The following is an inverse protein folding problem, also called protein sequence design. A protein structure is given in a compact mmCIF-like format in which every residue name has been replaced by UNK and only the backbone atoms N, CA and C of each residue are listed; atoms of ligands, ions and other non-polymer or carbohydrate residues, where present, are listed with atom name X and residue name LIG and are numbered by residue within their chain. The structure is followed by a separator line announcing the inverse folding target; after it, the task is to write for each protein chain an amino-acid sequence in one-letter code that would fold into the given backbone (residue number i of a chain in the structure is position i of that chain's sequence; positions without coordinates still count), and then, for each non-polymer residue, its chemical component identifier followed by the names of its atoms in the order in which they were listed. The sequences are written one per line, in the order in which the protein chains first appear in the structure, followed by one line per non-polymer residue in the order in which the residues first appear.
data_IF_465143844190
#
_entry.id   IF_465143844190
#
_cell.length_a   1.000
_cell.length_b   1.000
_cell.length_c   1.000
_cell.angle_alpha   90.00
_cell.angle_beta   90.00
_cell.angle_gamma   90.00
#
_symmetry.space_group_name_H-M   'P 1'
#
loop_
_entity.id
_entity.type
_entity.pdbx_description
1 polymer ?
#
# COMPACT_ATOMS: atom_id res chain seq x y z
N UNK A 1 31.79 -0.45 -15.77
CA UNK A 1 30.57 -0.75 -15.07
C UNK A 1 30.43 -0.30 -13.71
N UNK A 2 29.27 0.33 -13.23
CA UNK A 2 29.00 1.20 -12.41
C UNK A 2 27.83 0.16 -11.50
N UNK A 3 28.38 0.02 -10.20
CA UNK A 3 27.80 -1.01 -9.29
C UNK A 3 26.53 -0.28 -8.73
N UNK A 4 25.34 -0.89 -8.98
CA UNK A 4 23.81 -0.40 -8.76
C UNK A 4 23.34 -0.89 -7.83
N UNK A 5 23.80 -0.51 -6.49
CA UNK A 5 23.84 -0.88 -5.24
C UNK A 5 22.33 -1.14 -4.80
N UNK A 6 21.93 -2.35 -4.42
CA UNK A 6 20.52 -2.71 -4.38
C UNK A 6 19.72 -1.50 -3.40
N UNK A 7 20.66 -0.86 -2.39
CA UNK A 7 20.12 -0.40 -1.25
C UNK A 7 19.62 1.20 -2.28
N UNK A 8 20.18 1.66 -3.41
CA UNK A 8 19.32 3.17 -4.28
C UNK A 8 17.84 3.23 -4.18
N UNK A 9 17.45 1.60 -4.72
CA UNK A 9 16.22 0.91 -5.17
C UNK A 9 14.96 1.41 -3.35
N UNK A 10 15.50 1.43 -2.72
CA UNK A 10 14.31 1.24 -1.78
C UNK A 10 13.88 2.75 -0.89
N UNK A 11 14.66 4.16 -1.20
CA UNK A 11 14.35 5.10 -1.30
C UNK A 11 13.64 5.90 -2.03
N UNK A 12 13.09 5.28 -2.94
CA UNK A 12 11.96 5.46 -3.90
C UNK A 12 10.63 5.21 -3.53
N UNK A 13 10.68 4.51 -2.53
CA UNK A 13 9.34 4.29 -1.88
C UNK A 13 8.43 5.52 -1.81
N UNK A 14 7.88 6.25 -2.91
CA UNK A 14 6.90 6.88 -3.67
C UNK A 14 6.37 7.25 -2.43
N UNK A 15 6.36 8.42 -1.84
CA UNK A 15 5.00 8.52 -0.77
C UNK A 15 3.64 8.57 -1.44
N UNK A 16 3.15 7.54 -1.27
CA UNK A 16 1.89 7.70 -1.88
C UNK A 16 1.10 8.36 -1.38
N UNK A 17 0.87 9.27 -1.52
CA UNK A 17 0.39 10.65 -0.56
C UNK A 17 -1.27 9.95 -0.43
N UNK A 18 -1.95 8.73 0.73
CA UNK A 18 -2.77 8.81 0.84
C UNK A 18 -3.70 9.18 0.76
N UNK A 19 -4.96 8.97 0.14
CA UNK A 19 -5.84 9.94 -1.19
C UNK A 19 -6.12 10.79 0.20
N UNK A 20 -6.53 12.12 0.27
CA UNK A 20 -6.92 13.05 1.26
C UNK A 20 -8.47 12.59 1.81
N UNK A 21 -9.31 11.33 1.21
CA UNK A 21 -10.30 11.62 1.72
C UNK A 21 -10.30 10.30 2.99
N UNK A 22 -8.85 9.25 2.71
CA UNK A 22 -8.63 8.71 3.73
C UNK A 22 -8.12 9.20 5.09
N UNK A 23 -7.47 10.62 4.69
CA UNK A 23 -7.05 11.78 5.49
C UNK A 23 -8.11 12.52 6.06
N UNK A 24 -9.10 11.92 6.55
CA UNK A 24 -10.29 12.36 7.59
C UNK A 24 -9.31 12.43 8.80
N UNK A 25 -8.76 13.95 8.95
CA UNK A 25 -8.04 14.41 9.73
C UNK A 25 -9.35 14.70 10.66
N UNK A 26 -10.04 13.92 11.76
CA UNK A 26 -11.06 14.23 12.46
C UNK A 26 -10.22 15.49 13.26
N UNK A 27 -10.53 16.39 13.29
CA UNK A 27 -10.38 17.96 14.10
C UNK A 27 -10.62 17.51 15.46
N UNK A 28 -9.94 16.95 16.04
CA UNK A 28 -9.67 16.17 17.71
C UNK A 28 -10.07 17.72 18.28
N UNK A 29 -10.86 17.89 19.32
CA UNK A 29 -10.83 19.05 20.14
C UNK A 29 -10.13 18.66 21.30
N UNK A 30 -8.86 19.96 21.42
CA UNK A 30 -8.01 19.81 22.24
C UNK A 30 -8.17 19.39 23.89
N UNK A 31 -9.47 19.87 24.50
CA UNK A 31 -9.65 19.07 25.82
C UNK A 31 -9.54 18.04 25.37
N UNK A 32 -10.78 17.33 24.57
CA UNK A 32 -10.15 16.15 24.78
C UNK A 32 -8.76 15.01 24.33
N UNK A 33 -8.36 15.56 23.76
CA UNK A 33 -6.80 14.83 23.34
C UNK A 33 -6.21 14.45 24.33
N UNK A 34 -6.47 15.26 25.28
CA UNK A 34 -5.49 14.99 27.16
C UNK A 34 -6.32 13.86 27.90
N UNK A 35 -7.81 13.88 27.16
CA UNK A 35 -8.84 12.81 27.98
C UNK A 35 -8.39 11.56 27.26
N UNK A 36 -8.34 11.28 25.90
CA UNK A 36 -7.75 10.32 25.02
C UNK A 36 -6.42 10.16 24.94
N UNK A 37 -5.25 10.59 25.61
CA UNK A 37 -4.55 10.89 26.14
C UNK A 37 -4.39 9.29 27.57
N UNK A 38 -4.94 9.73 28.35
CA UNK A 38 -5.52 9.34 29.48
C UNK A 38 -6.32 8.12 29.69
N UNK A 39 -7.40 8.22 28.99
CA UNK A 39 -8.51 6.98 29.01
C UNK A 39 -7.98 5.94 27.99
N UNK A 40 -7.77 6.41 26.11
CA UNK A 40 -7.78 5.47 25.02
C UNK A 40 -6.68 4.63 25.30
N UNK A 41 -6.96 3.71 24.49
CA UNK A 41 -5.98 2.63 24.05
C UNK A 41 -5.09 3.18 23.31
N UNK A 42 -3.27 2.42 23.44
CA UNK A 42 -2.31 2.80 21.94
C UNK A 42 -3.59 2.30 20.49
N UNK A 43 -2.89 3.36 19.34
CA UNK A 43 -3.57 3.06 18.39
C UNK A 43 -2.83 1.56 17.49
N UNK A 44 -3.42 0.61 17.52
CA UNK A 44 -2.73 -0.22 16.66
C UNK A 44 -2.41 0.11 15.33
N UNK A 45 -0.99 -0.48 14.91
CA UNK A 45 -0.61 -0.65 13.51
C UNK A 45 -1.64 -0.76 12.61
N UNK A 46 -1.38 -0.10 11.40
CA UNK A 46 -2.04 0.42 9.75
C UNK A 46 -2.33 -1.40 9.44
N UNK A 47 -1.24 -2.18 9.64
CA UNK A 47 -1.27 -3.55 9.35
C UNK A 47 -2.11 -4.69 10.56
N UNK A 48 -2.94 -4.12 11.91
CA UNK A 48 -3.07 -5.19 12.11
C UNK A 48 -4.20 -5.69 12.01
N UNK A 49 -4.86 -6.81 12.36
CA UNK A 49 -5.87 -7.36 11.93
C UNK A 49 -7.13 -6.75 12.23
N UNK A 50 -8.23 -6.99 11.73
CA UNK A 50 -9.89 -6.03 11.78
C UNK A 50 -10.16 -6.67 13.15
N UNK A 51 -9.88 -7.21 13.68
CA UNK A 51 -10.40 -7.55 15.45
C UNK A 51 -9.13 -6.53 16.28
N UNK A 52 -8.32 -6.39 16.36
CA UNK A 52 -7.79 -5.34 16.80
C UNK A 52 -8.05 -3.89 16.50
N UNK A 53 -8.32 -3.81 15.58
CA UNK A 53 -8.62 -2.69 14.66
C UNK A 53 -10.27 -1.97 15.69
N UNK A 54 -10.69 -3.10 15.83
CA UNK A 54 -12.38 -2.90 16.26
C UNK A 54 -12.12 -2.79 17.79
N UNK A 55 -11.30 -3.27 18.13
CA UNK A 55 -10.96 -3.45 19.94
C UNK A 55 -10.33 -2.08 20.00
N UNK A 56 -9.63 -1.37 19.32
CA UNK A 56 -9.23 0.11 19.20
C UNK A 56 -10.40 0.93 19.18
N UNK A 57 -11.51 0.95 18.16
CA UNK A 57 -12.29 1.23 17.72
C UNK A 57 -13.36 1.80 19.45
N UNK A 58 -13.77 0.28 19.70
CA UNK A 58 -14.77 0.33 21.03
C UNK A 58 -13.79 0.80 22.13
N UNK A 59 -12.99 0.33 22.47
CA UNK A 59 -12.23 1.77 22.87
C UNK A 59 -11.83 2.92 23.17
N UNK A 60 -11.84 2.95 22.21
CA UNK A 60 -11.96 4.98 22.17
C UNK A 60 -13.55 5.40 22.11
N UNK A 61 -14.28 4.62 21.29
CA UNK A 61 -15.90 4.95 21.81
C UNK A 61 -16.01 5.16 23.17
N UNK A 62 -15.75 3.69 23.93
CA UNK A 62 -15.54 4.12 25.49
C UNK A 62 -15.08 5.00 26.36
N UNK A 63 -13.90 5.50 25.46
CA UNK A 63 -13.29 6.86 26.10
C UNK A 63 -13.98 8.04 26.08
N UNK A 64 -14.92 8.22 24.93
CA UNK A 64 -15.69 9.33 24.84
C UNK A 64 -16.91 8.99 25.62
N UNK A 65 -17.22 8.46 25.81
CA UNK A 65 -18.87 8.15 26.73
C UNK A 65 -18.32 8.40 28.43
N UNK A 66 -17.06 7.71 28.74
CA UNK A 66 -16.54 7.81 30.22
C UNK A 66 -16.51 8.99 30.60
N UNK A 67 -16.47 10.32 30.25
CA UNK A 67 -16.28 11.51 30.65
C UNK A 67 -17.87 11.92 31.18
N UNK A 68 -18.35 11.70 30.31
CA UNK A 68 -20.02 11.90 30.20
C UNK A 68 -21.13 10.87 31.22
N UNK A 69 -20.13 9.88 31.93
CA UNK A 69 -20.47 8.82 33.33
C UNK A 69 -19.88 9.38 34.61
N UNK A 70 -18.82 10.10 34.36
CA UNK A 70 -18.20 10.70 35.00
C UNK A 70 -19.15 12.00 35.74
N UNK A 71 -19.46 13.19 34.47
CA UNK A 71 -20.34 14.14 34.89
C UNK A 71 -21.60 13.63 35.88
N UNK A 72 -22.29 12.03 35.21
CA UNK A 72 -23.16 11.84 35.68
C UNK A 72 -23.48 11.35 37.57
N UNK A 73 -22.19 10.88 37.46
CA UNK A 73 -22.12 10.22 39.31
C UNK A 73 -21.83 11.82 39.75
N UNK A 74 -21.14 13.07 39.11
CA UNK A 74 -20.80 13.89 40.16
C UNK A 74 -22.67 14.70 40.56
N UNK A 75 -23.26 14.79 39.20
CA UNK A 75 -24.80 15.36 39.36
C UNK A 75 -25.79 14.92 40.42
N UNK A 76 -25.48 13.10 40.32
CA UNK A 76 -25.80 12.75 42.17
C UNK A 76 -25.49 12.84 43.13
N UNK A 77 -23.84 13.24 43.13
CA UNK A 77 -23.74 13.55 44.46
C UNK A 77 -24.57 14.80 45.82
N UNK A 78 -24.97 15.70 45.19
CA UNK A 78 -25.85 16.63 45.70
C UNK A 78 -27.06 16.25 46.01
N UNK A 79 -27.71 15.12 45.62
CA UNK A 79 -29.11 14.14 45.71
C UNK A 79 -28.35 13.66 47.22
N UNK A 80 -27.59 13.35 47.15
CA UNK A 80 -26.75 12.03 48.65
C UNK A 80 -26.61 12.83 50.00
N UNK A 81 -26.30 14.59 49.80
CA UNK A 81 -26.13 14.96 50.80
C UNK A 81 -27.16 15.92 51.05
N UNK A 82 -27.99 16.19 50.24
CA UNK A 82 -29.34 17.26 50.49
C UNK A 82 -30.64 15.57 50.61
N UNK A 83 -30.50 14.87 50.41
CA UNK A 83 -31.63 13.93 50.19
C UNK A 83 -31.91 12.97 51.60
N UNK A 84 -32.92 12.26 51.56
CA UNK A 84 -33.42 11.03 52.74
C UNK A 84 -31.66 10.36 53.31
N UNK A 85 -31.58 9.82 51.46
CA UNK A 85 -30.98 8.39 51.37
C UNK A 85 -29.20 8.49 51.62
N UNK A 86 -28.91 8.88 52.95
CA UNK A 86 -27.19 9.26 53.44
C UNK A 86 -26.76 7.93 52.93
N UNK A 87 -26.99 6.76 52.52
CA UNK A 87 -26.29 5.58 51.67
C UNK A 87 -25.75 5.93 50.35
N UNK A 88 -26.19 6.62 49.52
CA UNK A 88 -25.96 7.34 48.41
C UNK A 88 -24.61 7.98 47.82
N UNK A 89 -24.27 8.63 49.18
CA UNK A 89 -22.76 8.76 48.99
C UNK A 89 -21.59 7.97 48.75
N UNK A 90 -21.75 7.38 49.86
CA UNK A 90 -20.35 6.13 49.23
C UNK A 90 -20.90 4.99 48.82
N UNK A 91 -22.23 4.83 48.13
CA UNK A 91 -22.46 4.71 46.72
C UNK A 91 -21.77 4.90 45.67
N UNK A 92 -22.21 6.45 45.26
CA UNK A 92 -21.52 6.96 44.63
C UNK A 92 -20.12 6.92 44.44
N UNK A 93 -19.15 7.13 45.65
CA UNK A 93 -17.47 6.99 45.89
C UNK A 93 -17.43 5.77 45.35
N UNK A 94 -17.93 4.63 45.91
CA UNK A 94 -17.73 3.64 44.81
C UNK A 94 -17.74 3.50 43.61
N UNK A 95 -18.74 3.86 42.91
CA UNK A 95 -18.94 3.90 41.75
C UNK A 95 -17.57 4.77 41.01
N UNK A 96 -17.51 6.06 41.44
CA UNK A 96 -16.77 6.38 41.04
C UNK A 96 -15.13 5.61 41.09
N UNK A 97 -14.97 5.13 42.10
CA UNK A 97 -13.73 4.29 42.19
C UNK A 97 -13.71 2.91 41.00
N UNK A 98 -14.60 2.42 40.41
CA UNK A 98 -15.06 1.37 39.69
C UNK A 98 -14.92 2.15 38.31
N UNK A 99 -15.27 3.49 38.26
CA UNK A 99 -15.14 3.98 36.50
C UNK A 99 -13.89 4.17 36.59
N UNK A 100 -12.84 4.62 37.36
CA UNK A 100 -11.46 4.76 37.34
C UNK A 100 -10.80 3.27 37.26
N UNK A 101 -11.19 2.38 37.84
CA UNK A 101 -10.83 1.04 37.26
C UNK A 101 -10.97 0.70 36.20
N UNK A 102 -12.02 0.83 35.58
CA UNK A 102 -12.83 0.77 33.76
C UNK A 102 -11.34 1.66 33.49
N UNK A 103 -11.20 2.79 33.44
CA UNK A 103 -10.65 3.80 32.88
C UNK A 103 -9.33 3.65 32.34
N UNK A 104 -8.39 2.59 33.72
CA UNK A 104 -7.05 2.27 33.69
C UNK A 104 -7.64 0.59 32.97
N UNK A 105 -8.16 0.08 32.91
CA UNK A 105 -8.46 -1.24 32.15
C UNK A 105 -9.02 -0.87 30.82
N UNK A 106 -9.44 0.21 30.45
CA UNK A 106 -9.40 0.58 28.91
C UNK A 106 -8.21 1.01 28.24
N UNK A 107 -7.24 1.96 29.02
CA UNK A 107 -6.15 2.23 28.82
C UNK A 107 -5.28 1.11 28.60
N UNK A 108 -5.01 -0.35 28.93
CA UNK A 108 -4.64 -1.40 28.66
C UNK A 108 -5.05 -2.06 27.92
N UNK A 109 -6.20 -1.45 27.16
CA UNK A 109 -6.58 -2.48 25.93
C UNK A 109 -7.32 -3.56 26.52
N UNK A 110 -7.74 -3.66 27.53
CA UNK A 110 -8.37 -4.89 28.11
C UNK A 110 -10.23 -4.47 27.97
N UNK A 111 -10.40 -3.86 26.90
CA UNK A 111 -11.54 -3.00 26.39
C UNK A 111 -13.14 -4.12 27.21
N UNK A 112 -13.26 -5.26 26.90
CA UNK A 112 -14.42 -5.96 27.28
C UNK A 112 -14.51 -6.03 28.69
N UNK A 113 -13.20 -6.16 29.58
CA UNK A 113 -12.83 -6.40 31.16
C UNK A 113 -13.89 -4.87 31.79
N UNK A 114 -13.01 -3.69 30.91
CA UNK A 114 -13.28 -2.45 31.35
C UNK A 114 -14.98 -2.09 30.69
N UNK A 115 -15.63 -2.45 29.88
CA UNK A 115 -17.07 -2.50 29.64
C UNK A 115 -17.82 -3.21 30.80
N UNK A 116 -17.43 -4.76 31.35
CA UNK A 116 -18.31 -5.21 32.12
C UNK A 116 -18.33 -4.44 33.53
N UNK A 117 -16.89 -4.11 33.82
CA UNK A 117 -17.24 -3.23 35.07
C UNK A 117 -18.00 -1.38 34.62
N UNK A 118 -17.94 -1.08 33.95
CA UNK A 118 -19.08 -0.31 33.33
C UNK A 118 -20.36 -0.27 33.99
N UNK A 119 -20.80 -1.75 33.11
CA UNK A 119 -22.01 -2.13 33.05
C UNK A 119 -22.76 -2.63 34.55
N UNK A 120 -21.44 -2.77 35.00
CA UNK A 120 -21.52 -3.73 36.63
C UNK A 120 -22.26 -1.92 37.69
N UNK A 121 -21.12 -1.44 37.66
CA UNK A 121 -20.80 0.20 38.15
C UNK A 121 -22.86 0.95 37.94
N UNK A 122 -23.30 0.67 36.97
CA UNK A 122 -24.41 1.81 36.47
C UNK A 122 -25.53 0.86 36.42
N UNK A 123 -25.02 -0.82 36.59
CA UNK A 123 -26.19 -1.35 37.41
C UNK A 123 -26.25 -1.83 38.70
N UNK A 124 -25.22 -1.29 39.71
CA UNK A 124 -24.86 -1.63 41.01
C UNK A 124 -25.60 0.03 41.48
N UNK A 125 -25.15 1.17 40.65
CA UNK A 125 -25.69 2.35 41.22
C UNK A 125 -27.45 2.48 41.34
N UNK A 126 -28.05 1.95 40.63
CA UNK A 126 -30.02 2.38 40.97
C UNK A 126 -30.12 1.06 41.91
N UNK A 127 -29.73 -0.12 42.14
CA UNK A 127 -29.66 -1.09 42.99
C UNK A 127 -29.81 -1.13 44.12
N UNK A 128 -28.62 -0.58 43.84
CA UNK A 128 -28.05 -0.02 45.68
C UNK A 128 -28.72 0.75 46.36
N UNK A 129 -28.80 2.04 45.85
CA UNK A 129 -29.93 3.01 45.41
C UNK A 129 -30.93 2.75 46.32
N UNK A 130 -32.60 1.79 45.82
CA UNK A 130 -33.46 1.43 45.71
C UNK A 130 -33.13 0.48 46.90
N UNK A 131 -32.30 -0.39 47.17
CA UNK A 131 -32.63 -1.31 48.32
C UNK A 131 -32.27 -0.53 49.57
N UNK A 132 -31.55 0.64 49.89
CA UNK A 132 -30.80 1.29 50.85
C UNK A 132 -32.07 1.95 51.09
N UNK A 133 -33.02 2.74 50.07
CA UNK A 133 -33.70 3.74 50.32
C UNK A 133 -34.40 3.92 52.28
N UNK A 134 -34.51 4.50 53.01
CA UNK A 134 -35.35 4.49 54.07
C UNK A 134 -36.43 4.36 54.04
N UNK A 135 -36.91 3.24 54.76
CA UNK A 135 -38.65 3.41 55.23
C UNK A 135 -39.26 2.68 53.86
N UNK A 136 -38.36 2.20 52.10
CA UNK A 136 -38.75 1.01 51.49
C UNK A 136 -38.96 2.44 50.42
N UNK A 137 -39.67 1.60 49.49
CA UNK A 137 -39.67 1.77 47.85
C UNK A 137 -40.89 2.61 48.25
N UNK A 138 -41.25 4.41 47.51
CA UNK A 138 -42.00 4.84 47.45
C UNK A 138 -42.04 5.26 46.20
N UNK A 139 -43.33 6.09 46.05
CA UNK A 139 -43.97 6.62 44.46
C UNK A 139 -42.53 7.40 44.17
N UNK A 140 -42.07 8.08 44.52
CA UNK A 140 -41.02 9.26 44.31
C UNK A 140 -39.58 8.21 43.59
N UNK A 141 -39.46 7.04 43.65
CA UNK A 141 -38.36 6.21 43.90
C UNK A 141 -38.83 5.43 42.30
N UNK A 142 -40.57 5.06 41.76
CA UNK A 142 -40.52 4.41 40.39
C UNK A 142 -39.93 5.16 39.23
N UNK A 143 -39.92 6.33 39.03
CA UNK A 143 -38.55 6.74 38.34
C UNK A 143 -36.96 6.24 38.22
N UNK A 144 -36.67 5.69 39.19
CA UNK A 144 -35.13 5.03 39.16
C UNK A 144 -34.88 4.20 38.63
N UNK A 145 -35.99 2.72 38.59
CA UNK A 145 -36.38 2.01 37.86
C UNK A 145 -36.15 2.26 36.10
N UNK A 146 -36.31 3.63 35.98
CA UNK A 146 -36.04 3.88 34.37
C UNK A 146 -34.35 4.39 34.23
N UNK A 147 -33.96 4.34 35.06
CA UNK A 147 -32.25 4.57 35.51
C UNK A 147 -31.65 3.06 34.94
N UNK A 148 -32.05 2.19 35.16
CA UNK A 148 -32.00 0.69 34.75
C UNK A 148 -32.02 0.77 33.30
N UNK A 149 -31.95 1.56 32.00
CA UNK A 149 -31.70 1.91 31.28
C UNK A 149 -30.33 1.94 30.87
N UNK A 150 -29.63 2.64 31.58
CA UNK A 150 -28.59 2.84 31.37
C UNK A 150 -27.39 2.20 31.41
N UNK A 151 -27.73 0.74 32.40
CA UNK A 151 -26.31 0.17 32.33
C UNK A 151 -26.80 -0.84 30.38
N UNK A 152 -27.93 -0.89 30.00
CA UNK A 152 -28.28 -1.34 28.94
C UNK A 152 -27.78 -0.46 27.23
N UNK A 153 -27.60 0.61 27.90
CA UNK A 153 -26.98 1.43 26.60
C UNK A 153 -25.34 1.36 26.78
N UNK A 154 -24.85 1.24 27.98
CA UNK A 154 -23.13 0.87 28.49
C UNK A 154 -23.03 -0.25 27.61
N UNK A 155 -23.80 -1.26 27.86
CA UNK A 155 -24.08 -2.96 27.48
C UNK A 155 -23.45 -2.37 26.27
N UNK A 156 -24.39 -2.20 25.41
CA UNK A 156 -24.23 -2.03 23.65
C UNK A 156 -22.76 -1.51 23.68
N UNK A 157 -22.57 -0.37 24.14
CA UNK A 157 -21.36 0.43 23.74
C UNK A 157 -20.23 -0.06 24.00
N UNK A 158 -20.14 -0.64 24.94
CA UNK A 158 -18.83 -1.63 25.38
C UNK A 158 -18.42 -2.80 25.47
N UNK A 159 -19.60 -3.82 25.15
CA UNK A 159 -19.50 -5.12 25.21
C UNK A 159 -19.83 -5.65 23.81
N UNK A 160 -20.07 -7.11 23.44
CA UNK A 160 -20.47 -7.24 22.57
C UNK A 160 -21.90 -6.66 22.30
N UNK A 161 -22.74 -6.63 20.92
CA UNK A 161 -24.20 -6.22 21.27
C UNK A 161 -24.98 -7.12 21.73
N UNK A 162 -24.84 -8.65 21.85
CA UNK A 162 -26.03 -9.60 22.34
C UNK A 162 -25.58 -9.22 24.18
N UNK A 163 -25.06 -9.10 24.60
CA UNK A 163 -24.77 -8.75 26.34
C UNK A 163 -25.95 -7.89 26.55
N UNK A 164 -26.23 -7.09 25.89
CA UNK A 164 -27.91 -6.28 26.06
C UNK A 164 -28.61 -7.25 27.06
N UNK A 165 -29.14 -8.44 26.05
CA UNK A 165 -29.99 -9.29 26.71
C UNK A 165 -30.09 -9.60 27.97
N UNK A 166 -28.64 -10.58 28.61
CA UNK A 166 -28.58 -10.95 29.67
C UNK A 166 -28.76 -9.52 30.90
N UNK A 167 -28.15 -8.26 30.18
CA UNK A 167 -28.70 -7.05 31.50
C UNK A 167 -29.71 -6.92 31.46
N UNK A 168 -30.33 -6.57 30.46
CA UNK A 168 -31.86 -6.66 30.32
C UNK A 168 -32.85 -7.49 31.43
N UNK A 169 -32.69 -9.07 31.26
CA UNK A 169 -32.84 -9.68 31.89
C UNK A 169 -33.08 -9.74 33.70
N UNK A 170 -31.85 -9.09 33.87
CA UNK A 170 -31.00 -9.50 35.17
C UNK A 170 -31.98 -7.63 35.74
N UNK A 171 -32.05 -6.75 35.05
CA UNK A 171 -32.59 -6.01 34.82
C UNK A 171 -33.64 -5.76 35.60
N UNK A 172 -35.04 -6.65 34.53
CA UNK A 172 -36.23 -6.96 35.09
C UNK A 172 -36.47 -8.04 35.52
N UNK A 173 -35.76 -8.79 36.14
CA UNK A 173 -36.06 -9.67 37.37
C UNK A 173 -35.46 -8.60 38.38
N UNK A 174 -35.00 -7.83 38.63
CA UNK A 174 -34.85 -7.26 39.68
C UNK A 174 -35.65 -5.97 39.45
N UNK A 175 -36.30 -5.58 38.65
CA UNK A 175 -37.51 -4.60 38.83
C UNK A 175 -38.54 -5.39 39.53
N UNK A 176 -38.94 -6.84 38.88
CA UNK A 176 -40.08 -7.54 39.57
C UNK A 176 -39.73 -7.79 41.06
N UNK A 177 -38.54 -8.46 41.37
CA UNK A 177 -38.42 -8.51 42.80
C UNK A 177 -38.30 -7.71 43.66
N UNK A 178 -37.93 -6.52 43.23
CA UNK A 178 -38.04 -4.90 44.35
C UNK A 178 -39.29 -4.45 44.39
N UNK A 179 -40.11 -4.60 43.49
CA UNK A 179 -41.77 -4.21 43.37
C UNK A 179 -42.36 -5.60 44.56
N UNK A 180 -41.68 -6.46 44.26
CA UNK A 180 -42.90 -8.00 44.86
C UNK A 180 -42.65 -8.34 47.04
N UNK A 181 -40.60 -8.32 47.15
CA UNK A 181 -40.25 -8.55 47.91
C UNK A 181 -39.64 -7.05 49.31
N UNK A 182 -39.58 -5.96 48.46
CA UNK A 182 -39.15 -5.08 49.23
C UNK A 182 -39.94 -4.27 49.86
N UNK A 183 -39.55 -3.78 51.45
CA UNK A 183 -40.45 -2.78 51.83
C UNK A 183 -41.24 -1.88 50.98
N UNK A 184 -42.44 -1.39 51.18
CA UNK A 184 -43.11 -0.40 50.18
C UNK A 184 -43.78 0.48 51.71
N UNK A 185 -43.90 2.02 51.03
CA UNK A 185 -44.64 2.25 51.60
C UNK A 185 -46.14 2.21 51.64
N UNK A 186 -47.14 2.28 52.54
CA UNK A 186 -48.51 2.46 52.49
C UNK A 186 -49.32 2.86 51.42
N UNK A 187 -49.06 4.19 51.09
CA UNK A 187 -49.05 4.61 49.72
C UNK A 187 -48.99 3.90 48.33
N UNK A 188 -47.47 3.78 48.09
CA UNK A 188 -47.30 2.39 46.87
C UNK A 188 -48.67 1.29 46.81
N UNK A 189 -48.17 0.50 48.36
CA UNK A 189 -48.85 -0.33 48.19
C UNK A 189 -50.22 -0.50 47.66
N UNK A 190 -50.85 0.13 48.38
CA UNK A 190 -52.26 0.51 47.85
C UNK A 190 -52.30 0.75 46.16
N UNK A 191 -51.57 1.30 45.63
CA UNK A 191 -51.25 1.59 44.31
C UNK A 191 -51.01 0.35 43.71
N UNK A 192 -50.27 -0.81 44.21
CA UNK A 192 -49.69 -1.70 43.81
C UNK A 192 -50.84 -3.12 43.83
N UNK A 193 -51.73 -2.68 44.92
CA UNK A 193 -53.00 -3.47 44.66
C UNK A 193 -54.14 -2.97 44.12
N UNK A 194 -54.27 -2.11 43.26
CA UNK A 194 -55.26 -1.45 42.26
C UNK A 194 -54.59 -1.78 40.98
N UNK A 195 -53.73 -1.69 40.99
CA UNK A 195 -52.95 -1.43 39.53
C UNK A 195 -51.53 -2.06 39.17
N UNK A 196 -50.69 -2.86 39.67
CA UNK A 196 -49.81 -3.55 39.83
C UNK A 196 -49.32 -3.76 38.11
N UNK A 197 -50.29 -4.25 37.18
CA UNK A 197 -49.96 -4.44 35.84
C UNK A 197 -49.48 -2.68 35.16
N UNK A 198 -50.32 -1.84 35.52
CA UNK A 198 -50.02 -0.73 34.93
C UNK A 198 -48.81 -0.23 35.36
N UNK A 199 -48.46 -0.24 36.45
CA UNK A 199 -47.15 0.35 37.03
C UNK A 199 -45.94 -0.35 36.55
N UNK A 200 -46.27 -1.65 36.38
CA UNK A 200 -44.35 -2.95 36.25
C UNK A 200 -44.61 -2.84 34.93
N UNK A 201 -45.61 -2.57 34.10
CA UNK A 201 -45.87 -3.03 32.68
C UNK A 201 -44.24 -2.19 31.59
N UNK A 202 -44.94 -0.45 32.33
CA UNK A 202 -44.19 0.25 31.38
C UNK A 202 -42.85 0.23 31.89
N UNK A 203 -42.63 -0.36 32.65
CA UNK A 203 -40.99 -0.44 33.29
C UNK A 203 -40.16 -1.25 32.43
N UNK A 204 -40.66 -2.76 32.29
CA UNK A 204 -40.16 -4.07 31.95
C UNK A 204 -40.48 -3.68 30.05
N UNK A 205 -41.65 -3.25 29.55
CA UNK A 205 -41.56 -2.78 28.06
C UNK A 205 -40.50 -1.84 27.86
N UNK A 206 -40.55 -0.86 28.68
CA UNK A 206 -39.46 -0.25 27.87
C UNK A 206 -37.67 -0.58 28.42
N UNK A 207 -37.30 -1.34 29.26
CA UNK A 207 -36.09 -2.01 29.11
C UNK A 207 -36.14 -3.03 27.87
N UNK A 208 -36.96 -3.85 27.75
CA UNK A 208 -37.06 -4.90 26.69
C UNK A 208 -36.93 -4.03 25.16
N UNK A 209 -37.88 -2.88 25.03
CA UNK A 209 -37.84 -2.49 23.92
C UNK A 209 -36.56 -2.00 23.53
N UNK A 210 -35.49 -0.92 24.35
CA UNK A 210 -34.53 -0.45 24.56
C UNK A 210 -33.15 -1.15 24.24
N UNK A 211 -33.32 -2.22 24.91
CA UNK A 211 -32.43 -3.23 24.34
C UNK A 211 -32.80 -3.81 22.87
N UNK A 212 -33.71 -4.04 22.33
CA UNK A 212 -33.92 -4.70 20.85
C UNK A 212 -33.34 -3.59 20.08
N UNK A 213 -33.96 -2.76 19.88
CA UNK A 213 -33.47 -1.30 19.77
C UNK A 213 -31.89 -1.04 19.74
N UNK A 214 -31.33 -0.71 21.12
CA UNK A 214 -29.77 -0.97 20.86
C UNK A 214 -29.17 -2.19 20.38
N UNK A 215 -29.04 -3.44 20.48
CA UNK A 215 -29.10 -4.60 19.53
C UNK A 215 -28.87 -4.10 18.42
N UNK A 216 -30.02 -3.80 17.36
CA UNK A 216 -30.19 -3.85 16.26
C UNK A 216 -29.23 -3.03 15.97
N UNK A 217 -29.72 -1.65 16.33
CA UNK A 217 -28.82 -0.25 16.35
C UNK A 217 -27.00 -0.70 16.24
N UNK A 218 -26.72 -1.35 17.27
CA UNK A 218 -24.97 -1.44 17.17
C UNK A 218 -25.02 -2.16 16.10
N UNK A 219 -25.57 -4.02 16.29
CA UNK A 219 -25.51 -4.70 14.98
C UNK A 219 -25.46 -4.13 13.86
N UNK A 220 -26.36 -3.40 13.38
CA UNK A 220 -26.31 -2.99 11.90
C UNK A 220 -25.27 -1.94 11.83
N UNK A 221 -24.70 -1.36 12.77
CA UNK A 221 -23.17 -0.40 12.45
C UNK A 221 -22.04 -1.21 12.21
N UNK A 222 -21.87 -2.05 12.92
CA UNK A 222 -21.08 -3.09 13.11
C UNK A 222 -21.24 -3.65 11.41
N UNK A 223 -21.85 -4.44 10.95
CA UNK A 223 -22.28 -4.63 9.64
C UNK A 223 -22.09 -4.09 8.79
N UNK A 224 -22.66 -2.48 9.02
CA UNK A 224 -21.82 -1.72 7.94
C UNK A 224 -20.71 -1.16 7.60
N UNK A 225 -19.89 -1.15 8.83
CA UNK A 225 -18.08 -1.04 9.24
C UNK A 225 -18.07 -2.16 8.35
N UNK A 226 -17.98 -3.44 8.95
CA UNK A 226 -17.03 -3.97 8.45
C UNK A 226 -17.63 -4.52 6.77
N UNK A 227 -18.96 -3.71 6.05
CA UNK A 227 -18.56 -3.93 4.72
C UNK A 227 -17.78 -2.58 3.97
N UNK A 228 -17.86 -1.56 4.74
CA UNK A 228 -16.72 -0.23 4.24
C UNK A 228 -15.20 -0.82 4.14
N UNK A 229 -15.21 -1.35 5.62
CA UNK A 229 -13.63 -2.02 5.19
C UNK A 229 -13.23 -2.63 4.32
N UNK A 230 -14.03 -3.58 3.88
CA UNK A 230 -13.82 -4.53 3.17
C UNK A 230 -14.08 -3.85 1.61
N UNK A 231 -14.94 -2.84 1.15
CA UNK A 231 -14.81 -2.06 0.26
C UNK A 231 -13.70 -1.10 0.08
N UNK A 232 -12.82 -0.60 1.11
CA UNK A 232 -11.57 -0.26 0.73
C UNK A 232 -10.60 -0.63 0.83
N UNK A 233 -10.90 -2.20 1.42
CA UNK A 233 -9.49 -3.29 0.76
C UNK A 233 -9.66 -3.47 -0.59
N UNK A 234 -10.88 -3.18 -0.93
CA UNK A 234 -10.56 -3.83 -2.89
C UNK A 234 -10.65 -2.74 -3.07
N UNK A 235 -11.04 -1.46 -3.05
CA UNK A 235 -10.46 -0.44 -4.01
C UNK A 235 -8.92 -0.01 -3.59
N UNK A 236 -8.45 -0.68 -2.90
CA UNK A 236 -6.83 -0.72 -3.07
C UNK A 236 -6.65 -1.43 -4.00
N UNK A 237 -6.18 -2.62 -3.81
CA UNK A 237 -6.17 -3.59 -4.46
C UNK A 237 -6.26 -3.29 -6.06
N UNK A 238 -7.18 -3.21 -6.27
CA UNK A 238 -7.95 -2.21 -7.72
C UNK A 238 -6.93 -0.98 -7.86
N UNK A 239 -6.79 -0.20 -7.28
CA UNK A 239 -6.31 0.61 -7.46
C UNK A 239 -4.31 0.10 -7.74
N UNK A 240 -3.90 -0.79 -6.87
CA UNK A 240 -2.50 -1.41 -7.05
C UNK A 240 -2.52 -2.21 -8.14
N UNK A 241 -3.67 -2.85 -8.82
CA UNK A 241 -3.41 -3.60 -9.71
C UNK A 241 -3.62 -3.03 -11.35
N UNK A 242 -4.47 -1.35 -11.22
CA UNK A 242 -4.17 -0.82 -11.92
C UNK A 242 -3.06 0.08 -12.17
N UNK A 243 -2.38 0.48 -11.78
CA UNK A 243 -0.89 1.15 -11.32
C UNK A 243 0.00 -0.19 -12.16
N UNK A 244 0.17 -1.29 -11.60
CA UNK A 244 0.39 -2.53 -11.77
C UNK A 244 0.02 -2.84 -13.48
N UNK A 245 -0.65 -2.52 -13.46
CA UNK A 245 -1.15 -2.53 -15.64
C UNK A 245 -0.99 -1.41 -16.20
N UNK A 246 -0.90 -0.37 -15.60
CA UNK A 246 -0.45 0.88 -16.47
C UNK A 246 1.04 0.78 -16.48
N UNK A 247 1.76 0.31 -15.81
CA UNK A 247 3.15 -0.08 -15.77
C UNK A 247 3.66 -1.19 -17.06
N UNK A 248 2.85 -1.95 -17.05
CA UNK A 248 3.19 -3.19 -17.87
C UNK A 248 2.73 -2.68 -19.00
N UNK A 249 1.69 -1.96 -19.69
CA UNK A 249 1.53 -1.64 -20.45
C UNK A 249 2.15 -0.67 -21.34
N UNK A 250 3.28 0.35 -20.45
CA UNK A 250 4.52 1.37 -21.08
C UNK A 250 5.33 0.21 -20.91
N UNK A 251 6.07 -0.26 -20.14
CA UNK A 251 6.76 -1.32 -20.87
C UNK A 251 6.46 -1.77 -22.05
N UNK A 252 5.35 -2.42 -22.69
CA UNK A 252 5.10 -3.09 -23.64
C UNK A 252 5.23 -2.18 -24.88
N UNK A 253 4.88 -1.23 -24.57
CA UNK A 253 5.09 -0.06 -26.24
C UNK A 253 6.52 0.26 -25.84
N UNK A 254 7.33 0.34 -24.73
CA UNK A 254 8.60 0.97 -25.29
C UNK A 254 9.18 -0.34 -25.86
N UNK A 255 8.78 -1.97 -25.51
CA UNK A 255 9.68 -2.78 -26.50
C UNK A 255 9.26 -2.74 -27.79
N UNK A 256 7.81 -2.67 -28.32
CA UNK A 256 7.31 -2.79 -29.38
C UNK A 256 7.75 -1.25 -30.01
N UNK A 257 8.07 0.11 -29.90
CA UNK A 257 8.80 0.87 -30.07
C UNK A 257 10.29 0.89 -30.46
N UNK A 258 10.87 -0.35 -29.84
CA UNK A 258 12.59 -0.37 -30.13
C UNK A 258 12.42 -1.81 -30.81
N UNK A 259 11.96 -2.86 -30.99
CA UNK A 259 12.10 -4.01 -31.86
C UNK A 259 11.16 -3.11 -33.22
N UNK A 260 10.51 -2.11 -33.57
CA UNK A 260 10.32 -1.04 -34.68
C UNK A 260 11.74 -1.11 -35.25
N UNK A 261 12.30 -0.21 -34.23
CA UNK A 261 13.62 0.22 -34.54
C UNK A 261 14.37 -0.35 -35.27
N UNK A 262 14.52 -1.41 -34.09
CA UNK A 262 15.56 -2.89 -35.01
C UNK A 262 14.74 -3.13 -36.21
N UNK A 263 13.77 -3.56 -36.49
CA UNK A 263 13.15 -4.10 -37.99
C UNK A 263 13.64 -3.32 -38.68
N UNK A 264 13.40 -1.73 -38.78
CA UNK A 264 13.42 -0.92 -39.40
C UNK A 264 14.75 -0.48 -40.03
N UNK A 265 15.93 -0.69 -39.41
CA UNK A 265 17.57 -0.99 -39.18
C UNK A 265 17.79 -2.18 -40.25
N UNK A 266 17.35 -2.67 -39.80
CA UNK A 266 17.44 -4.73 -40.67
C UNK A 266 16.79 -4.42 -41.98
N UNK A 267 15.84 -3.68 -42.49
CA UNK A 267 15.10 -3.33 -43.35
C UNK A 267 15.74 -2.30 -44.55
N UNK A 268 17.06 -1.33 -43.89
CA UNK A 268 17.42 -0.76 -44.38
C UNK A 268 18.86 -0.86 -44.71
N UNK A 269 19.30 -1.93 -43.67
CA UNK A 269 20.45 -3.17 -44.30
C UNK A 269 20.60 -3.55 -45.68
N UNK A 270 19.16 -4.47 -45.19
CA UNK A 270 18.98 -5.22 -46.61
C UNK A 270 18.47 -4.39 -47.90
N UNK A 271 18.03 -3.63 -47.59
CA UNK A 271 17.77 -2.62 -49.01
C UNK A 271 19.62 -1.95 -49.66
N UNK A 272 20.38 -2.34 -48.69
CA UNK A 272 22.03 -1.83 -49.44
C UNK A 272 22.41 -0.79 -48.55
N UNK A 273 21.99 -0.15 -47.32
CA UNK A 273 22.39 0.87 -46.52
C UNK A 273 23.30 0.51 -45.48
N UNK A 274 24.39 -0.47 -45.56
CA UNK A 274 25.35 -1.08 -44.28
C UNK A 274 25.65 0.10 -43.66
N UNK A 275 25.81 1.66 -43.56
CA UNK A 275 25.86 2.82 -42.86
C UNK A 275 24.86 2.38 -41.40
N UNK A 276 23.64 2.06 -41.71
CA UNK A 276 22.40 2.04 -40.74
C UNK A 276 22.69 1.36 -39.37
N UNK A 277 22.33 2.10 -38.20
CA UNK A 277 22.88 1.62 -37.39
C UNK A 277 21.61 1.49 -36.39
N UNK A 278 21.38 0.61 -35.07
CA UNK A 278 20.39 0.64 -34.28
C UNK A 278 19.96 1.92 -33.55
N UNK A 279 19.25 2.66 -33.36
CA UNK A 279 19.48 3.55 -32.40
C UNK A 279 18.35 3.02 -31.25
N UNK A 280 19.03 2.42 -30.15
CA UNK A 280 18.60 1.95 -29.09
C UNK A 280 19.87 2.53 -28.07
N UNK A 281 19.39 3.14 -26.85
CA UNK A 281 20.14 3.23 -25.70
C UNK A 281 20.37 2.39 -24.50
N UNK A 282 21.33 2.72 -23.69
CA UNK A 282 21.61 1.55 -22.45
C UNK A 282 20.11 1.87 -21.67
N UNK A 283 19.20 2.05 -21.38
CA UNK A 283 18.50 2.03 -20.55
C UNK A 283 17.35 1.33 -20.94
N UNK A 284 17.56 0.64 -22.08
CA UNK A 284 16.61 0.12 -23.20
C UNK A 284 17.12 -1.84 -22.89
N UNK A 285 15.81 -2.70 -23.02
CA UNK A 285 15.97 -4.03 -22.20
C UNK A 285 16.49 -4.64 -23.33
N UNK A 286 16.34 -4.08 -25.07
CA UNK A 286 16.93 -4.77 -26.06
C UNK A 286 18.45 -4.18 -26.69
N UNK A 287 19.05 -3.15 -25.54
CA UNK A 287 19.92 -3.22 -25.44
C UNK A 287 20.98 -3.96 -25.64
N UNK A 288 21.15 -4.97 -25.19
CA UNK A 288 22.08 -5.93 -25.29
C UNK A 288 22.01 -6.88 -26.90
N UNK A 289 20.97 -6.92 -27.21
CA UNK A 289 20.54 -7.25 -28.62
C UNK A 289 21.10 -6.11 -29.53
N UNK A 290 20.81 -4.94 -29.65
CA UNK A 290 21.19 -4.32 -30.53
C UNK A 290 22.61 -3.95 -30.60
N UNK A 291 23.75 -3.97 -29.50
CA UNK A 291 24.55 -4.45 -29.39
C UNK A 291 25.20 -5.26 -30.48
N UNK A 292 25.09 -6.37 -30.22
CA UNK A 292 25.20 -7.61 -30.88
C UNK A 292 25.37 -7.45 -32.23
N UNK A 293 23.69 -6.83 -32.95
CA UNK A 293 23.37 -6.62 -34.53
C UNK A 293 24.14 -5.33 -34.85
N UNK A 294 24.62 -4.35 -34.07
CA UNK A 294 25.28 -3.76 -34.70
C UNK A 294 26.85 -3.88 -35.12
N UNK A 295 27.28 -4.91 -34.04
CA UNK A 295 28.81 -5.44 -34.62
C UNK A 295 28.82 -6.60 -35.54
N UNK A 296 27.45 -7.14 -35.88
CA UNK A 296 27.12 -7.79 -37.12
C UNK A 296 27.17 -6.86 -38.44
N UNK A 297 26.42 -5.74 -38.06
CA UNK A 297 26.59 -4.96 -39.31
C UNK A 297 27.62 -3.96 -39.48
N UNK A 298 28.30 -3.98 -38.89
CA UNK A 298 29.62 -3.18 -38.59
C UNK A 298 30.82 -4.21 -39.72
N UNK A 299 30.95 -5.46 -38.87
CA UNK A 299 31.23 -6.39 -39.64
C UNK A 299 30.86 -6.73 -41.26
N UNK A 300 29.08 -6.92 -41.70
CA UNK A 300 29.25 -6.74 -43.08
C UNK A 300 29.86 -5.37 -43.96
N UNK A 301 29.68 -4.27 -43.29
CA UNK A 301 30.06 -3.19 -44.08
C UNK A 301 31.33 -3.51 -44.36
N UNK A 302 31.96 -3.73 -43.96
CA UNK A 302 33.61 -3.79 -43.64
C UNK A 302 33.10 -5.18 -45.38
N UNK A 303 32.89 -5.99 -44.90
CA UNK A 303 33.11 -7.19 -45.95
C UNK A 303 33.14 -6.58 -47.26
N UNK A 304 31.89 -5.70 -47.13
CA UNK A 304 30.85 -5.39 -48.45
C UNK A 304 31.99 -4.29 -49.23
N UNK A 305 32.75 -3.11 -48.30
CA UNK A 305 33.90 -2.25 -48.88
C UNK A 305 35.19 -3.04 -49.24
N UNK A 306 35.34 -4.01 -48.69
CA UNK A 306 36.64 -4.54 -49.35
C UNK A 306 36.29 -5.72 -50.28
N UNK A 307 35.15 -6.20 -50.62
CA UNK A 307 34.64 -6.61 -52.24
C UNK A 307 35.03 -5.79 -53.07
N UNK A 308 34.35 -4.46 -52.95
CA UNK A 308 34.09 -3.31 -53.68
C UNK A 308 35.67 -3.07 -54.25
N UNK A 309 36.40 -2.81 -53.29
CA UNK A 309 37.90 -2.54 -52.81
C UNK A 309 38.48 -3.53 -53.94
N UNK A 310 38.26 -4.56 -53.70
CA UNK A 310 38.86 -5.92 -54.34
C UNK A 310 38.40 -5.44 -56.09
N UNK A 311 37.08 -5.36 -56.22
CA UNK A 311 36.40 -5.50 -57.48
C UNK A 311 37.38 -3.87 -58.41
N UNK A 312 37.07 -2.89 -58.05
CA UNK A 312 38.06 -1.76 -58.22
C UNK A 312 39.47 -2.21 -58.96
N UNK A 313 40.13 -3.47 -57.86
CA UNK A 313 41.26 -3.43 -57.79
C UNK A 313 41.23 -4.26 -59.05
N UNK A 314 40.23 -5.01 -59.20
CA UNK A 314 40.11 -5.87 -60.60
C UNK A 314 40.09 -5.08 -61.66
N UNK A 315 39.30 -4.19 -61.73
CA UNK A 315 39.34 -3.28 -62.26
C UNK A 315 40.21 -2.34 -62.80
N UNK A 316 41.02 -2.15 -62.46
CA UNK A 316 42.41 -1.54 -62.45
C UNK A 316 43.65 -2.24 -63.17
N UNK A 317 43.43 -3.79 -62.24
CA UNK A 317 44.52 -4.51 -62.73
C UNK A 317 44.14 -4.90 -64.41
N UNK A 318 43.01 -4.71 -64.52
CA UNK A 318 42.62 -5.01 -66.27
C UNK A 318 43.18 -3.94 -67.28
N UNK A 319 42.54 -2.44 -66.65
CA UNK A 319 43.32 -1.52 -67.37
C UNK A 319 44.42 -1.98 -67.44
N UNK A 320 45.71 -1.58 -66.30
CA UNK A 320 47.02 -1.70 -66.47
C UNK A 320 47.74 -2.72 -67.54
N UNK A 321 47.03 -3.89 -67.27
CA UNK A 321 47.63 -4.95 -68.30
C UNK A 321 46.58 -4.16 -69.72
N UNK A 322 45.79 -4.04 -70.08
CA UNK A 322 45.95 -3.27 -71.42
C UNK A 322 46.53 -2.17 -71.87
N UNK A 323 46.73 -1.40 -70.81
CA UNK A 323 47.86 -0.27 -71.08
C UNK A 323 49.40 -0.97 -71.15
N UNK A 324 49.95 -1.90 -70.55
CA UNK A 324 50.92 -2.36 -70.82
C UNK A 324 51.04 -3.40 -72.52
N UNK A 325 49.68 -3.54 -72.56
CA UNK A 325 49.75 -4.83 -73.79
C UNK A 325 50.03 -3.17 -74.85
N UNK A 326 49.65 -2.08 -74.96
CA UNK A 326 49.72 -1.02 -76.03
C UNK A 326 50.99 -0.64 -75.39
N UNK A 327 51.82 -0.36 -74.72
CA UNK A 327 53.03 -0.01 -74.38
C UNK A 327 53.88 -1.18 -75.03
N UNK A 328 53.81 -2.32 -75.16
CA UNK A 328 54.41 -3.64 -75.59
C UNK A 328 54.26 -3.31 -77.32
N UNK A 329 52.97 -2.82 -77.91
CA UNK A 329 52.87 -2.77 -79.62
C UNK A 329 53.75 -1.38 -79.84
N UNK A 330 54.06 -0.61 -79.08
CA UNK A 330 54.82 0.80 -79.43
C UNK A 330 55.62 0.43 -79.09
N UNK A 331 56.17 -0.53 -78.41
CA UNK A 331 58.00 -0.45 -78.34
C UNK A 331 58.16 -1.72 -79.18
N UNK A 332 57.50 -2.85 -79.79
CA UNK A 332 57.50 -3.58 -81.04
C UNK A 332 57.64 -2.60 -82.00
N UNK A 333 56.84 -1.24 -82.02
CA UNK A 333 56.42 -0.82 -83.56
C UNK A 333 57.55 0.32 -83.31
N UNK A 334 58.49 0.80 -82.28
CA UNK A 334 59.57 1.36 -81.94
C UNK A 334 60.68 0.63 -82.74
N UNK A 335 61.05 -0.90 -81.85
CA UNK A 335 61.86 -1.34 -82.71
C UNK A 335 61.45 -2.06 -84.37
N UNK A 336 60.53 -1.85 -84.75
CA UNK A 336 60.59 -2.04 -86.28
C UNK A 336 60.73 -0.92 -86.51
N UNK A 337 61.01 0.25 -86.50
CA UNK A 337 60.95 1.20 -86.77
C UNK A 337 62.81 1.70 -86.56
N UNK A 338 63.12 0.97 -85.47
CA UNK A 338 64.65 1.01 -85.50
C UNK A 338 65.10 0.14 -86.20
N UNK A 339 64.63 -0.81 -86.73
CA UNK A 339 65.35 -2.34 -87.68
C UNK A 339 65.04 -1.50 -88.69
N UNK A 340 64.30 -0.44 -88.79
CA UNK A 340 63.82 -0.11 -90.77
C UNK A 340 65.28 1.08 -90.50
N UNK A 341 64.92 1.68 -89.61
CA UNK A 341 66.97 3.39 -89.30
C UNK A 341 67.93 2.50 -89.54
N UNK A 342 68.33 0.55 -88.74
CA UNK A 342 69.17 0.19 -89.02
C UNK A 342 69.23 -0.65 -90.30
N UNK A 343 68.65 -0.88 -91.08
CA UNK A 343 68.58 -1.25 -92.41
C UNK A 343 69.14 0.02 -93.05
N UNK A 344 69.41 1.15 -92.62
CA UNK A 344 69.78 2.19 -93.87
C UNK A 344 71.50 3.00 -93.14
N UNK A 345 71.95 1.96 -92.05
CA UNK A 345 73.33 2.19 -91.22
C UNK A 345 73.56 0.77 -91.30
N UNK A 346 74.44 0.39 -92.13
CA UNK A 346 75.37 -0.85 -92.25
C UNK A 346 76.55 -0.23 -91.30
N UNK A 347 77.06 -1.29 -90.98
CA UNK A 347 78.97 -1.65 -90.91
C UNK A 347 79.28 -1.03 -89.25
N UNK A 348 79.56 -2.47 -88.26
CA UNK A 348 81.01 -2.92 -88.29
C UNK A 348 81.18 -2.62 -86.77
N UNK A 349 82.16 -3.55 -86.20
CA UNK A 349 81.61 -4.64 -85.00
C UNK A 349 82.36 -4.14 -83.46
N UNK A 350 82.22 -5.73 -82.99
CA UNK A 350 83.17 -5.90 -81.89
C UNK A 350 83.40 -5.58 -80.24
N UNK A 351 83.34 -6.72 -79.24
CA UNK A 351 83.66 -6.40 -78.35
C UNK A 351 83.29 -5.93 -76.77
N UNK A 352 83.02 -6.75 -75.72
CA UNK A 352 83.48 -7.07 -74.69
C UNK A 352 82.24 -7.70 -73.89
N UNK A 353 82.22 -8.64 -72.93
CA UNK A 353 83.06 -9.52 -71.97
C UNK A 353 82.52 -8.35 -70.68
N UNK A 354 81.62 -8.69 -69.68
CA UNK A 354 81.81 -8.64 -68.51
C UNK A 354 80.48 -9.62 -67.49
N UNK A 355 80.90 -10.93 -66.83
CA UNK A 355 79.95 -11.34 -66.02
C UNK A 355 81.07 -11.15 -64.50
N UNK A 356 80.14 -11.64 -63.56
CA UNK A 356 79.40 -12.20 -62.98
C UNK A 356 78.67 -11.85 -61.59
N UNK A 357 77.74 -12.70 -61.16
CA UNK A 357 77.56 -11.91 -59.80
C UNK A 357 76.70 -11.09 -59.17
N UNK A 358 75.48 -11.68 -58.16
CA UNK A 358 75.72 -12.11 -57.42
C UNK A 358 73.61 -12.21 -57.02
N UNK A 359 72.81 -13.05 -56.21
CA UNK A 359 71.28 -13.11 -56.04
C UNK A 359 71.70 -12.47 -54.43
N UNK A 360 70.19 -11.05 -54.47
CA UNK A 360 70.14 -10.25 -53.57
C UNK A 360 68.70 -10.57 -52.78
N UNK A 361 68.79 -11.86 -51.84
CA UNK A 361 68.47 -11.99 -50.65
C UNK A 361 67.39 -10.65 -50.12
N UNK A 362 66.05 -10.77 -50.74
CA UNK A 362 65.16 -9.86 -49.87
C UNK A 362 64.17 -10.75 -49.19
N UNK A 363 64.76 -10.90 -47.68
CA UNK A 363 64.40 -10.62 -46.45
C UNK A 363 63.24 -10.67 -46.09
N UNK A 364 62.21 -11.90 -45.99
CA UNK A 364 61.47 -12.16 -45.14
C UNK A 364 61.48 -11.53 -43.62
N UNK A 365 61.11 -10.07 -42.85
CA UNK A 365 61.27 -9.54 -42.08
C UNK A 365 59.09 -10.73 -41.30
N UNK A 366 59.29 -11.28 -40.71
CA UNK A 366 58.79 -11.92 -39.80
C UNK A 366 58.64 -10.88 -38.57
N UNK A 367 57.86 -10.04 -38.43
CA UNK A 367 57.46 -9.24 -37.28
C UNK A 367 56.40 -9.99 -36.35
N UNK A 368 56.86 -10.63 -35.53
CA UNK A 368 55.97 -11.37 -34.53
C UNK A 368 56.39 -10.20 -33.74
N UNK A 369 55.07 -9.77 -32.94
CA UNK A 369 54.75 -9.28 -32.13
C UNK A 369 53.61 -9.66 -31.07
N UNK A 370 53.80 -10.30 -29.97
CA UNK A 370 52.98 -10.60 -29.07
C UNK A 370 51.96 -9.63 -28.69
N UNK A 371 50.89 -10.44 -28.12
CA UNK A 371 49.92 -10.00 -27.43
C UNK A 371 49.38 -11.25 -26.70
#
# INVERSE_FOLDING_TARGET
MKKITIADLDTQSTDAQVPSYLASEHRENRWLRWWYWLASPSMPPASASFQRRELFRRGRTGSQILPALYVLLMVALPAGFLGTNFYLVPIVIVCFLMLIIATVLNRLGLVNAAGFVVVLTFMFFPIADIVTTPGGINMMDLPVFGMLILPLVCAVSFLPPWWVFPVALINCLFTFFALTQLPQTPELMGMLEINFTGIISPILISQIIISVVAYVWVSSTVHALARADRAEEIARLEHDLAMQAEAAARQKEQLENSIQKIVETHTRVANGDYSARVPLTSDNVLWQISGSLNNLLARMQRLHQDSTELQKMKQGFYQLREENRRLRETVLALQQLREEEGRSRGSSPNLSQFSPDSPRKLIWQTGEERF
#
